data_IF_030008512485
#
_entry.id   IF_030008512485
#
_cell.length_a   1.000
_cell.length_b   1.000
_cell.length_c   1.000
_cell.angle_alpha   90.00
_cell.angle_beta   90.00
_cell.angle_gamma   90.00
#
_symmetry.space_group_name_H-M   'P 1'
#
loop_
_entity.id
_entity.type
_entity.pdbx_description
1 polymer ?
#
# COMPACT_ATOMS: atom_id res chain seq x y z
N UNK A 1 12.50 -3.58 18.47
CA UNK A 1 12.00 -3.22 17.16
C UNK A 1 10.42 -3.42 17.19
N UNK A 2 9.88 -2.52 17.20
CA UNK A 2 8.42 -2.54 16.95
C UNK A 2 7.98 -3.61 16.04
N UNK A 3 7.31 -4.27 16.94
CA UNK A 3 6.81 -5.44 15.87
C UNK A 3 5.51 -4.69 14.39
N UNK A 4 5.67 -4.01 14.53
CA UNK A 4 5.20 -2.39 13.09
C UNK A 4 6.34 -2.39 11.99
N UNK A 5 7.87 -1.82 12.91
CA UNK A 5 8.72 -1.65 11.65
C UNK A 5 9.67 -2.92 10.73
N UNK A 6 8.87 -4.04 11.66
CA UNK A 6 9.61 -5.47 11.37
C UNK A 6 8.52 -5.54 9.93
N UNK A 7 7.38 -5.59 10.04
CA UNK A 7 6.53 -6.01 8.85
C UNK A 7 6.41 -4.92 8.16
N UNK A 8 6.62 -3.81 8.15
CA UNK A 8 7.02 -2.51 7.63
C UNK A 8 8.16 -2.95 6.56
N UNK A 9 9.66 -3.13 7.18
CA UNK A 9 10.47 -3.67 6.81
C UNK A 9 10.23 -4.99 5.72
N UNK A 10 9.52 -5.75 6.08
CA UNK A 10 9.54 -7.00 5.20
C UNK A 10 8.53 -6.89 3.89
N UNK A 11 7.12 -5.78 4.18
CA UNK A 11 6.84 -5.16 2.61
C UNK A 11 7.43 -4.30 2.19
N UNK A 12 8.65 -3.85 2.15
CA UNK A 12 9.42 -3.07 1.47
C UNK A 12 9.97 -4.25 0.49
N UNK A 13 10.47 -5.18 1.41
CA UNK A 13 11.55 -6.21 0.69
C UNK A 13 10.39 -6.99 -0.66
N UNK A 14 9.03 -7.11 0.29
CA UNK A 14 8.18 -8.06 -0.84
C UNK A 14 7.78 -7.19 -2.13
N UNK A 15 7.72 -5.98 -1.88
CA UNK A 15 7.59 -5.00 -2.97
C UNK A 15 8.61 -4.58 -4.09
N UNK A 16 10.02 -4.89 -3.60
CA UNK A 16 11.42 -5.35 -4.25
C UNK A 16 11.38 -6.66 -5.25
N UNK A 17 10.87 -7.48 -4.49
CA UNK A 17 10.59 -9.11 -4.94
C UNK A 17 9.77 -9.74 -5.95
N UNK A 18 9.26 -8.71 -5.28
CA UNK A 18 7.57 -9.25 -6.06
C UNK A 18 6.92 -8.20 -7.31
N UNK A 19 6.40 -8.77 -8.44
CA UNK A 19 5.86 -7.98 -9.38
C UNK A 19 4.42 -7.44 -8.48
N UNK A 20 4.05 -5.85 -9.32
CA UNK A 20 3.04 -5.25 -8.64
C UNK A 20 1.50 -5.97 -8.29
N UNK A 21 1.03 -7.32 -8.85
CA UNK A 21 0.04 -7.85 -9.03
C UNK A 21 -0.22 -8.49 -7.95
N UNK A 22 1.01 -9.40 -6.94
CA UNK A 22 1.32 -10.32 -6.13
C UNK A 22 1.09 -9.29 -4.85
N UNK A 23 1.92 -7.93 -4.92
CA UNK A 23 1.85 -7.80 -3.89
C UNK A 23 0.65 -6.42 -3.41
N UNK A 24 0.13 -6.11 -4.56
CA UNK A 24 -1.47 -4.86 -4.22
C UNK A 24 -2.52 -5.87 -3.18
N UNK A 25 -2.69 -6.98 -3.55
CA UNK A 25 -3.71 -8.26 -2.35
C UNK A 25 -2.83 -8.02 -1.02
N UNK A 26 -1.43 -8.03 -1.05
CA UNK A 26 -1.03 -8.19 0.28
C UNK A 26 -0.65 -6.66 1.11
N UNK A 27 -0.75 -5.96 0.13
CA UNK A 27 -0.66 -4.12 0.74
C UNK A 27 -1.98 -3.86 1.38
N UNK A 28 -3.77 -4.47 0.63
CA UNK A 28 -4.60 -4.18 0.86
C UNK A 28 -4.99 -4.75 2.32
N UNK A 29 -4.17 -6.77 2.57
CA UNK A 29 -4.58 -7.24 3.61
C UNK A 29 -3.95 -6.61 4.87
N UNK A 30 -2.69 -6.23 4.38
CA UNK A 30 -1.93 -5.20 5.47
C UNK A 30 -2.68 -4.18 6.06
N UNK A 31 -3.70 -3.20 5.50
CA UNK A 31 -4.09 -1.90 5.94
C UNK A 31 -4.95 -1.76 6.31
N UNK A 32 -6.05 -3.37 6.21
CA UNK A 32 -7.42 -3.74 6.65
C UNK A 32 -7.19 -4.38 7.85
N UNK A 33 -6.18 -4.86 7.98
CA UNK A 33 -5.99 -6.01 9.45
C UNK A 33 -4.87 -5.07 10.24
N UNK A 34 -3.97 -4.28 9.44
CA UNK A 34 -3.50 -3.63 10.52
C UNK A 34 -3.18 -2.02 9.53
N UNK A 35 -2.33 -1.39 10.83
CA UNK A 35 -2.81 0.25 11.44
C UNK A 35 -1.87 0.72 10.52
N UNK A 36 -1.44 0.45 9.16
CA UNK A 36 0.12 0.81 8.59
C UNK A 36 -0.56 1.63 7.18
N UNK A 37 -1.18 2.37 7.48
CA UNK A 37 -2.00 3.45 6.59
C UNK A 37 -0.17 3.93 5.60
N UNK A 38 -0.02 4.95 6.17
CA UNK A 38 0.94 6.01 6.00
C UNK A 38 1.96 4.96 5.22
N UNK A 39 2.08 3.91 5.99
CA UNK A 39 3.42 2.85 5.33
C UNK A 39 3.15 2.31 3.44
N UNK A 40 1.61 2.27 3.73
CA UNK A 40 1.20 1.88 2.74
C UNK A 40 0.73 3.28 1.76
N UNK A 41 0.70 4.27 2.05
CA UNK A 41 1.07 5.00 1.08
C UNK A 41 2.44 5.57 0.43
N UNK A 42 3.36 5.35 1.63
CA UNK A 42 4.87 5.39 1.42
C UNK A 42 5.53 4.50 0.30
N UNK A 43 4.75 3.26 0.37
CA UNK A 43 5.28 2.20 -0.16
C UNK A 43 4.60 2.42 -1.73
N UNK A 44 3.55 2.45 -2.32
CA UNK A 44 2.43 2.89 -3.04
C UNK A 44 3.44 3.93 -3.67
N UNK A 45 4.05 5.14 -3.37
CA UNK A 45 4.83 6.30 -4.08
C UNK A 45 6.47 5.26 -4.79
N UNK A 46 6.90 4.69 -3.88
CA UNK A 46 8.33 3.67 -4.11
C UNK A 46 8.40 3.05 -5.02
N UNK A 47 6.61 2.13 -5.34
CA UNK A 47 6.30 1.36 -6.57
C UNK A 47 6.20 2.36 -8.01
N UNK A 48 4.99 3.57 -7.68
CA UNK A 48 5.24 4.41 -8.44
C UNK A 48 6.74 4.76 -9.25
N UNK A 49 7.41 4.70 -7.96
CA UNK A 49 8.76 4.67 -8.71
C UNK A 49 9.81 3.91 -9.70
N UNK A 50 9.48 2.73 -8.91
CA UNK A 50 10.35 1.79 -9.56
C UNK A 50 9.31 0.84 -10.81
N UNK A 51 8.07 0.76 -10.80
CA UNK A 51 7.50 0.49 -12.09
C UNK A 51 6.30 1.40 -12.83
N UNK A 52 6.24 3.02 -12.25
CA UNK A 52 6.12 4.00 -13.57
C UNK A 52 6.82 4.30 -14.33
N UNK A 53 6.06 4.56 -15.34
CA UNK A 53 6.68 4.55 -17.30
C UNK A 53 7.57 5.81 -17.14
N UNK A 54 8.74 5.49 -17.63
CA UNK A 54 9.80 6.37 -17.60
C UNK A 54 9.11 7.41 -18.40
N UNK A 55 8.27 7.36 -19.48
CA UNK A 55 8.10 7.91 -20.79
C UNK A 55 6.75 8.32 -20.53
N UNK A 56 6.48 8.40 -19.86
CA UNK A 56 4.74 8.69 -19.21
C UNK A 56 5.02 9.95 -17.97
N UNK A 57 4.76 11.07 -18.42
CA UNK A 57 4.53 11.85 -17.18
C UNK A 57 3.58 12.01 -16.40
N UNK A 58 3.24 11.69 -15.03
CA UNK A 58 2.31 12.64 -14.14
C UNK A 58 1.14 11.77 -13.99
N UNK A 59 0.09 11.94 -15.38
CA UNK A 59 -0.86 11.52 -16.41
C UNK A 59 -0.85 10.42 -16.99
N UNK A 60 0.17 9.45 -17.05
CA UNK A 60 0.01 8.37 -17.70
C UNK A 60 0.31 7.14 -16.50
N UNK A 61 -1.11 7.03 -16.18
CA UNK A 61 -1.22 6.07 -15.53
C UNK A 61 -0.79 5.30 -14.26
N UNK A 62 -1.04 6.56 -13.44
CA UNK A 62 -0.08 6.97 -11.96
C UNK A 62 -0.68 5.75 -11.25
N UNK A 63 0.00 4.53 -11.39
CA UNK A 63 -0.20 3.27 -10.66
C UNK A 63 -0.35 3.95 -8.87
N UNK A 64 0.57 4.46 -8.79
CA UNK A 64 0.92 4.70 -6.91
C UNK A 64 -0.35 5.94 -6.97
N UNK A 65 -1.18 6.73 -7.57
CA UNK A 65 -1.96 7.55 -7.12
C UNK A 65 -3.35 6.81 -7.12
N UNK A 66 -3.45 5.92 -8.17
CA UNK A 66 -4.29 4.59 -8.11
C UNK A 66 -4.61 3.75 -6.43
N UNK A 67 -3.61 3.34 -5.98
CA UNK A 67 -3.15 2.82 -5.03
C UNK A 67 -3.24 3.89 -3.83
N UNK A 68 -3.05 4.69 -3.57
CA UNK A 68 -3.47 5.85 -2.83
C UNK A 68 -4.83 6.51 -2.88
N UNK A 69 -5.18 6.43 -3.66
CA UNK A 69 -7.30 6.27 -3.72
C UNK A 69 -7.96 5.24 -3.34
N UNK A 70 -7.24 4.36 -3.76
CA UNK A 70 -8.08 2.99 -3.08
C UNK A 70 -7.92 2.83 -1.86
N UNK A 71 -6.80 3.02 -1.06
CA UNK A 71 -6.37 3.28 0.08
C UNK A 71 -6.95 4.07 0.99
N UNK A 72 -7.30 5.75 0.72
CA UNK A 72 -8.16 6.37 1.18
C UNK A 72 -9.35 6.08 1.46
N UNK A 73 -10.06 5.40 -0.05
CA UNK A 73 -11.81 4.33 -0.14
C UNK A 73 -11.19 3.27 1.22
N UNK A 74 -10.29 3.17 1.68
CA UNK A 74 -10.19 1.82 2.19
C UNK A 74 -10.70 2.14 4.03
N UNK A 75 -10.11 3.29 4.21
CA UNK A 75 -10.19 3.75 5.63
C UNK A 75 -11.93 3.75 6.33
N UNK A 76 -12.99 4.07 5.47
CA UNK A 76 -14.40 3.54 6.08
C UNK A 76 -14.28 2.43 6.31
N UNK A 77 -13.72 1.36 5.50
CA UNK A 77 -14.39 0.21 5.91
C UNK A 77 -13.25 -0.14 7.06
N UNK A 78 -12.46 0.11 6.94
CA UNK A 78 -11.23 -0.33 8.18
C UNK A 78 -11.78 0.17 9.33
N UNK A 79 -11.92 1.36 9.46
CA UNK A 79 -12.76 1.93 10.89
C UNK A 79 -13.97 0.66 10.75
N UNK A 80 -15.20 0.77 10.30
CA UNK A 80 -16.41 0.09 10.61
C UNK A 80 -16.18 -1.74 11.38
N UNK A 81 -14.93 -2.11 10.43
CA UNK A 81 -14.31 -3.69 10.94
C UNK A 81 -13.90 -3.47 12.24
N UNK A 82 -12.99 -2.64 12.35
CA UNK A 82 -12.67 -2.21 13.77
C UNK A 82 -13.67 -1.64 15.14
N UNK A 83 -14.56 -0.91 14.40
CA UNK A 83 -15.54 -0.77 15.57
C UNK A 83 -16.77 -1.87 16.29
N UNK A 84 -16.66 -2.57 14.91
CA UNK A 84 -17.52 -4.19 15.01
C UNK A 84 -17.15 -5.38 15.85
N UNK A 85 -15.95 -5.36 15.79
CA UNK A 85 -14.79 -5.92 16.37
C UNK A 85 -14.38 -5.48 17.84
N UNK A 86 -15.21 -4.44 18.34
CA UNK A 86 -14.87 -4.08 19.77
C UNK A 86 -16.32 -3.78 20.67
#
# INVERSE_FOLDING_TARGET
MSKRGVVTILLIFISLAFPYWVYLPALFLTVLFLTFFWEAIFIGFIIDALYGSPWGGLLSYPVGLSVCLFLILLLPIRDRIRTNDA
#
